data_IF_256034088538
#
_entry.id   IF_256034088538
#
_cell.length_a   1.000
_cell.length_b   1.000
_cell.length_c   1.000
_cell.angle_alpha   90.00
_cell.angle_beta   90.00
_cell.angle_gamma   90.00
#
_symmetry.space_group_name_H-M   'P 1'
#
loop_
_entity.id
_entity.type
_entity.pdbx_description
1 polymer ?
#
# COMPACT_ATOMS: atom_id res chain seq x y z
N UNK A 1 16.18 13.23 18.04
CA UNK A 1 17.35 12.39 17.14
C UNK A 1 16.33 11.25 16.91
N UNK A 2 15.46 10.32 17.47
CA UNK A 2 15.01 9.25 17.36
C UNK A 2 13.53 9.63 16.87
N UNK A 3 13.17 10.83 16.88
CA UNK A 3 12.07 11.11 15.78
C UNK A 3 12.30 11.15 14.45
N UNK A 4 13.95 11.81 14.11
CA UNK A 4 13.99 11.80 12.44
C UNK A 4 14.28 10.84 11.93
N UNK A 5 14.58 9.69 12.89
CA UNK A 5 14.78 8.40 12.46
C UNK A 5 13.26 7.92 12.23
N UNK A 6 12.32 7.89 12.66
CA UNK A 6 11.54 7.40 12.98
C UNK A 6 10.29 8.20 11.39
N UNK A 7 10.46 9.49 10.97
CA UNK A 7 10.20 10.17 10.50
C UNK A 7 10.97 9.43 8.62
N UNK A 8 12.04 9.65 8.87
CA UNK A 8 12.75 8.66 7.57
C UNK A 8 12.07 6.98 7.47
N UNK A 9 12.34 6.46 8.40
CA UNK A 9 11.60 5.25 8.68
C UNK A 9 10.13 5.47 7.63
N UNK A 10 9.31 5.82 8.34
CA UNK A 10 8.02 6.05 7.77
C UNK A 10 8.56 6.39 6.18
N UNK A 11 8.83 7.52 5.55
CA UNK A 11 9.10 8.11 4.31
C UNK A 11 9.83 7.00 3.32
N UNK A 12 10.76 5.86 3.74
CA UNK A 12 11.03 4.86 3.13
C UNK A 12 9.93 3.77 2.78
N UNK A 13 8.96 3.18 3.91
CA UNK A 13 8.09 2.76 3.49
C UNK A 13 6.78 2.94 3.16
N UNK A 14 6.19 4.34 3.49
CA UNK A 14 5.28 4.78 2.59
C UNK A 14 6.06 4.99 0.87
N UNK A 15 7.21 5.06 0.32
CA UNK A 15 7.43 4.63 -1.03
C UNK A 15 7.58 3.64 -1.50
N UNK A 16 7.02 2.68 -0.31
CA UNK A 16 6.74 1.28 -1.25
C UNK A 16 5.37 1.57 -2.14
N UNK A 17 5.46 0.75 -3.21
CA UNK A 17 4.25 0.68 -4.28
C UNK A 17 3.12 -0.24 -3.73
N UNK A 18 2.63 -0.60 -2.50
CA UNK A 18 2.09 -1.04 -2.01
C UNK A 18 0.96 -1.74 -3.40
N UNK A 19 -0.06 -0.99 -3.49
CA UNK A 19 -0.49 -1.19 -4.59
C UNK A 19 -0.08 -2.08 -5.39
N UNK A 20 0.54 -1.94 -6.08
CA UNK A 20 1.52 -2.40 -7.34
C UNK A 20 1.99 -3.73 -6.98
N UNK A 21 2.44 -3.89 -5.49
CA UNK A 21 3.32 -5.11 -4.92
C UNK A 21 2.17 -5.72 -5.05
N UNK A 22 1.14 -5.77 -4.45
CA UNK A 22 -0.15 -6.74 -4.07
C UNK A 22 -0.67 -7.26 -5.46
N UNK A 23 -0.63 -6.47 -6.33
CA UNK A 23 -2.03 -7.14 -7.86
C UNK A 23 -0.21 -7.66 -8.76
N UNK A 24 0.86 -7.45 -8.28
CA UNK A 24 2.01 -7.88 -9.17
C UNK A 24 2.34 -9.65 -8.36
N UNK A 25 2.41 -9.46 -7.14
CA UNK A 25 2.07 -11.38 -6.55
C UNK A 25 0.86 -11.72 -6.59
N UNK A 26 -0.33 -11.16 -6.97
CA UNK A 26 -1.34 -11.99 -7.30
C UNK A 26 -1.92 -12.37 -8.10
N UNK A 27 -1.31 -11.43 -9.60
CA UNK A 27 -1.45 -11.79 -11.00
C UNK A 27 -0.04 -12.52 -11.40
N UNK A 28 1.43 -12.44 -10.36
CA UNK A 28 1.96 -13.87 -10.78
C UNK A 28 1.71 -15.13 -10.33
N UNK A 29 0.50 -14.98 -8.90
CA UNK A 29 0.82 -16.55 -8.64
C UNK A 29 -1.07 -16.83 -9.44
N UNK A 30 -1.49 -16.43 -9.93
CA UNK A 30 -2.91 -16.71 -11.08
C UNK A 30 -2.09 -17.07 -11.96
N UNK A 31 -1.20 -16.09 -12.94
CA UNK A 31 -0.59 -16.88 -13.53
C UNK A 31 0.28 -18.44 -13.64
N UNK A 32 0.87 -18.96 -12.64
CA UNK A 32 1.25 -20.13 -11.75
C UNK A 32 0.07 -21.10 -11.39
N UNK A 33 -1.19 -20.58 -11.64
CA UNK A 33 -2.62 -21.37 -11.11
C UNK A 33 -2.13 -21.67 -9.61
N UNK A 34 -1.44 -20.46 -8.97
CA UNK A 34 -1.05 -21.24 -7.37
C UNK A 34 -1.95 -19.84 -6.23
N UNK A 35 -2.14 -20.25 -5.71
CA UNK A 35 -3.09 -18.91 -4.36
C UNK A 35 -1.93 -18.25 -3.72
N UNK A 36 -2.69 -17.07 -3.68
CA UNK A 36 -1.46 -15.98 -3.07
C UNK A 36 -1.63 -15.76 -1.41
N UNK A 37 -1.24 -16.94 -0.98
CA UNK A 37 -1.10 -17.14 0.31
C UNK A 37 -0.36 -15.85 1.37
N UNK A 38 0.26 -15.22 0.70
CA UNK A 38 0.84 -14.29 1.69
C UNK A 38 0.83 -12.98 1.54
N UNK A 39 -0.44 -12.60 0.53
CA UNK A 39 -1.20 -11.38 0.14
C UNK A 39 -1.52 -10.54 1.58
N UNK A 40 -2.13 -11.47 1.94
CA UNK A 40 -2.91 -10.93 3.25
C UNK A 40 -2.25 -10.75 4.53
N UNK A 41 -1.50 -11.17 4.83
CA UNK A 41 -0.87 -11.30 5.60
C UNK A 41 0.47 -10.12 5.68
N UNK A 42 0.94 -10.02 4.45
CA UNK A 42 2.31 -9.26 3.88
C UNK A 42 1.76 -7.69 3.91
N UNK A 43 0.64 -7.67 3.56
CA UNK A 43 -0.54 -6.64 3.54
C UNK A 43 -0.88 -5.82 4.64
N UNK A 44 -1.50 -6.93 5.66
CA UNK A 44 -1.88 -6.23 6.84
C UNK A 44 -0.50 -5.63 7.55
N UNK A 45 0.20 -6.31 7.44
CA UNK A 45 1.41 -6.06 8.23
C UNK A 45 2.64 -4.68 7.52
N UNK A 46 2.50 -4.43 6.43
CA UNK A 46 2.64 -3.08 5.67
C UNK A 46 1.99 -1.97 6.19
N UNK A 47 0.40 -2.37 6.53
CA UNK A 47 -0.73 -0.97 7.37
C UNK A 47 -0.26 -0.81 8.78
N UNK A 48 0.06 -1.83 9.28
CA UNK A 48 0.74 -2.00 11.06
C UNK A 48 1.69 -0.91 10.65
N UNK A 49 2.90 -1.13 9.83
CA UNK A 49 4.11 -0.64 10.05
C UNK A 49 3.92 0.74 9.54
N UNK A 50 3.08 0.79 8.83
CA UNK A 50 2.99 2.52 8.02
C UNK A 50 2.19 3.39 8.97
N UNK A 51 1.27 2.70 9.43
CA UNK A 51 0.27 3.17 10.38
C UNK A 51 1.03 3.90 11.76
N UNK A 52 1.52 2.93 12.64
CA UNK A 52 2.51 3.31 13.63
C UNK A 52 3.41 4.36 13.48
N UNK A 53 4.29 4.35 12.45
CA UNK A 53 5.38 5.18 11.90
C UNK A 53 4.74 6.43 11.68
N UNK A 54 3.43 6.80 10.83
CA UNK A 54 2.81 7.62 10.77
C UNK A 54 2.18 8.99 11.87
N UNK A 55 2.40 8.17 13.23
CA UNK A 55 1.42 8.60 14.55
C UNK A 55 2.30 9.84 14.39
N UNK A 56 3.71 10.81 14.34
CA UNK A 56 4.25 11.86 13.95
C UNK A 56 3.99 13.03 13.31
N UNK A 57 3.26 12.33 11.81
CA UNK A 57 3.39 12.96 10.41
C UNK A 57 1.85 13.01 10.28
N UNK A 58 1.95 14.64 9.57
CA UNK A 58 0.56 15.52 9.52
C UNK A 58 0.06 14.61 8.54
N UNK A 59 -1.44 14.46 8.83
CA UNK A 59 -2.34 13.97 7.70
C UNK A 59 -2.29 14.59 6.06
N UNK A 60 -2.07 15.70 5.86
CA UNK A 60 -1.40 16.16 4.60
C UNK A 60 -0.50 15.47 4.04
N UNK A 61 0.93 15.02 4.63
CA UNK A 61 1.94 14.90 4.50
C UNK A 61 1.66 12.96 3.82
N UNK A 62 0.83 12.31 4.62
CA UNK A 62 0.15 10.91 4.59
C UNK A 62 -0.92 11.05 3.30
N UNK A 63 -1.84 11.72 2.95
CA UNK A 63 -2.54 11.77 2.02
C UNK A 63 -1.49 11.84 0.59
N UNK A 64 -0.82 12.66 0.63
CA UNK A 64 0.33 13.37 -0.48
C UNK A 64 1.25 12.22 -0.71
N UNK A 65 2.01 11.28 -0.05
CA UNK A 65 2.48 10.23 -0.29
C UNK A 65 1.84 9.21 -0.53
N UNK A 66 0.68 9.02 0.01
CA UNK A 66 -0.42 7.72 -0.89
C UNK A 66 -0.54 8.28 -2.10
N UNK A 67 -0.65 9.49 -2.77
CA UNK A 67 -0.93 9.85 -3.63
C UNK A 67 0.25 9.53 -5.15
N UNK A 68 1.32 9.75 -4.25
CA UNK A 68 2.51 9.66 -5.28
C UNK A 68 2.35 8.25 -5.38
N UNK A 69 2.55 7.72 -4.84
CA UNK A 69 2.78 6.08 -4.44
C UNK A 69 1.65 5.19 -5.24
N UNK A 70 0.33 5.77 -5.33
CA UNK A 70 -0.63 4.89 -6.09
C UNK A 70 -0.18 5.55 -7.55
N UNK A 71 0.61 7.01 -7.60
CA UNK A 71 0.86 7.13 -9.80
C UNK A 71 2.03 6.22 -9.46
N UNK A 72 2.99 5.55 -8.72
CA UNK A 72 4.01 4.82 -8.83
C UNK A 72 3.63 3.45 -9.21
N UNK A 73 2.42 3.27 -8.62
CA UNK A 73 2.27 2.29 -8.26
C UNK A 73 1.70 1.69 -9.92
N UNK A 74 0.87 3.20 -10.78
CA UNK A 74 -0.13 2.67 -11.78
C UNK A 74 1.12 2.60 -12.92
N UNK A 75 1.97 2.94 -12.41
CA UNK A 75 3.34 3.60 -13.81
C UNK A 75 3.53 1.90 -13.97
N UNK A 76 3.85 1.67 -12.26
CA UNK A 76 4.60 0.27 -12.60
C UNK A 76 3.60 -1.45 -13.09
N UNK A 77 2.24 -1.09 -12.92
CA UNK A 77 1.67 -2.08 -13.45
C UNK A 77 1.43 -1.95 -14.77
N UNK A 78 1.54 -0.59 -15.22
CA UNK A 78 1.27 -0.40 -16.45
C UNK A 78 2.75 -0.95 -17.55
N UNK A 79 3.74 -1.55 -17.02
CA UNK A 79 5.27 -1.84 -17.27
C UNK A 79 5.50 -3.27 -16.98
N UNK A 80 4.87 -3.55 -15.73
CA UNK A 80 5.26 -5.42 -15.38
C UNK A 80 3.84 -5.91 -15.14
N UNK A 81 2.47 -5.61 -15.33
CA UNK A 81 1.42 -6.94 -15.18
C UNK A 81 0.61 -6.57 -16.51
N UNK A 82 0.05 -7.53 -17.13
CA UNK A 82 -0.19 -7.89 -18.79
C UNK A 82 -1.96 -7.57 -18.43
N UNK A 83 -2.30 -7.21 -19.01
CA UNK A 83 -3.69 -6.57 -19.26
C UNK A 83 -4.03 -7.70 -20.10
N UNK A 84 -4.05 -8.52 -20.01
CA UNK A 84 -4.62 -10.38 -20.14
C UNK A 84 -6.20 -10.46 -20.85
N UNK A 85 -7.25 -8.79 -20.05
CA UNK A 85 -8.32 -8.56 -20.54
C UNK A 85 -9.25 -9.41 -19.45
N UNK A 86 -8.69 -10.23 -18.47
CA UNK A 86 -9.17 -11.55 -17.48
C UNK A 86 -9.34 -11.28 -16.82
N UNK A 87 -8.12 -11.21 -15.91
CA UNK A 87 -7.87 -11.02 -14.25
C UNK A 87 -8.27 -9.59 -13.84
N UNK A 88 -8.22 -8.88 -14.51
CA UNK A 88 -8.71 -7.71 -13.65
C UNK A 88 -10.45 -6.78 -14.29
N UNK A 89 -11.09 -7.93 -14.70
CA UNK A 89 -12.45 -7.71 -15.30
C UNK A 89 -13.11 -7.60 -13.99
N UNK A 90 -14.38 -6.73 -13.90
CA UNK A 90 -15.08 -5.72 -15.29
C UNK A 90 -14.03 -4.74 -15.46
N UNK A 91 -13.28 -3.89 -14.43
CA UNK A 91 -13.19 -2.92 -14.22
C UNK A 91 -11.97 -2.57 -14.99
N UNK A 92 -10.73 -3.52 -15.31
CA UNK A 92 -9.44 -3.40 -15.97
C UNK A 92 -8.05 -3.09 -14.98
N UNK A 93 -6.49 -3.35 -15.26
CA UNK A 93 -6.01 -3.42 -14.22
C UNK A 93 -5.50 -2.06 -13.73
N UNK A 94 -5.72 -1.10 -14.48
CA UNK A 94 -5.15 0.31 -14.06
C UNK A 94 -5.98 1.22 -13.34
N UNK A 95 -7.69 0.73 -13.36
CA UNK A 95 -8.68 0.94 -12.16
C UNK A 95 -8.46 0.37 -11.15
N UNK A 96 -8.44 -1.19 -11.06
CA UNK A 96 -8.24 -1.87 -9.91
C UNK A 96 -7.03 -1.33 -8.94
N UNK A 97 -5.80 -1.01 -9.99
CA UNK A 97 -4.79 -0.68 -8.84
C UNK A 97 -5.06 0.48 -8.23
N UNK A 98 -5.70 1.55 -8.54
CA UNK A 98 -5.81 3.00 -7.99
C UNK A 98 -7.41 2.73 -7.14
N UNK A 99 -8.02 1.86 -7.32
CA UNK A 99 -9.21 1.54 -6.42
C UNK A 99 -8.17 1.19 -5.13
N UNK A 100 -7.51 -0.30 -5.12
CA UNK A 100 -6.63 -0.73 -4.45
C UNK A 100 -6.09 0.41 -3.51
N UNK A 101 -5.26 1.15 -3.71
CA UNK A 101 -4.62 2.33 -3.31
C UNK A 101 -5.44 2.94 -1.56
N UNK A 102 -7.03 2.92 -2.31
CA UNK A 102 -8.06 3.66 -1.07
C UNK A 102 -7.70 2.58 0.14
N UNK A 103 -8.04 1.44 0.38
CA UNK A 103 -8.03 0.52 0.79
C UNK A 103 -6.44 0.57 2.10
N UNK A 104 -5.68 0.51 1.09
CA UNK A 104 -4.34 0.70 1.65
C UNK A 104 -4.53 1.99 2.49
N UNK A 105 -4.88 3.40 1.93
CA UNK A 105 -4.80 4.79 2.43
C UNK A 105 -5.37 4.79 3.90
N UNK A 106 -6.83 4.27 3.70
CA UNK A 106 -7.72 4.16 4.73
C UNK A 106 -7.31 3.17 5.96
N UNK A 107 -6.78 1.89 5.49
CA UNK A 107 -6.13 1.01 6.37
C UNK A 107 -4.68 1.86 7.17
N UNK A 108 -4.47 2.59 6.65
CA UNK A 108 -3.42 3.17 7.37
C UNK A 108 -3.53 4.36 8.46
N UNK A 109 -4.55 5.12 7.93
CA UNK A 109 -5.26 5.91 8.96
C UNK A 109 -5.90 5.23 10.04
N UNK A 110 -6.55 3.89 9.91
CA UNK A 110 -6.80 3.63 10.83
C UNK A 110 -6.06 3.25 11.69
N UNK A 111 -5.20 2.31 11.44
CA UNK A 111 -4.03 1.74 12.79
C UNK A 111 -2.98 3.16 13.07
N UNK A 112 -3.03 4.24 12.18
CA UNK A 112 -2.31 5.35 13.11
C UNK A 112 -3.51 5.93 14.43
N UNK A 113 -4.51 5.80 14.01
CA UNK A 113 -5.80 5.91 15.26
C UNK A 113 -5.70 5.40 16.12
N UNK A 114 -5.76 4.55 15.89
CA UNK A 114 -5.37 3.23 17.16
C UNK A 114 -4.55 3.23 17.75
N UNK A 115 -3.21 3.60 17.22
CA UNK A 115 -1.60 3.65 17.86
C UNK A 115 -1.44 4.96 18.61
N UNK A 116 -2.15 5.75 17.89
CA UNK A 116 -2.25 6.99 18.87
C UNK A 116 -3.00 6.98 20.34
N UNK A 117 -3.93 6.10 20.00
CA UNK A 117 -4.86 5.96 21.50
C UNK A 117 -3.87 5.09 22.46
N UNK A 118 -2.91 4.31 21.88
CA UNK A 118 -2.18 3.34 22.51
C UNK A 118 -0.97 3.94 23.28
N UNK A 119 -0.47 4.94 22.47
CA UNK A 119 0.69 5.88 22.75
C UNK A 119 0.82 6.94 23.25
N UNK A 120 0.04 7.54 22.95
CA UNK A 120 -0.42 8.99 23.72
C UNK A 120 -1.17 9.13 25.27
N UNK A 121 -1.34 7.09 25.38
CA UNK A 121 -1.93 7.09 27.21
C UNK A 121 -0.57 6.97 28.09
#
# INVERSE_FOLDING_TARGET
MVRRYLNMAWLVMILIPAPFLFHFYEFGQYMKREDAKYLLVVSVLYLVITGILSCAIKVRYILLMNILTAIVSLVLAMNFISDDGGWFKPFGRDIVILLTAIPFFIGQLVIRMVAKLVIDR
#
